data_IF_367603123528
#
_entry.id   IF_367603123528
#
_cell.length_a   1.000
_cell.length_b   1.000
_cell.length_c   1.000
_cell.angle_alpha   90.00
_cell.angle_beta   90.00
_cell.angle_gamma   90.00
#
_symmetry.space_group_name_H-M   'P 1'
#
loop_
_entity.id
_entity.type
_entity.pdbx_description
1 polymer ?
#
# COMPACT_ATOMS: atom_id res chain seq x y z
N UNK A 1 13.43 -24.94 -7.41
CA UNK A 1 13.98 -24.10 -6.59
C UNK A 1 12.60 -23.04 -6.38
N UNK A 2 11.73 -23.12 -5.56
CA UNK A 2 10.15 -22.54 -5.71
C UNK A 2 10.22 -21.35 -5.83
N UNK A 3 9.80 -20.56 -6.72
CA UNK A 3 9.43 -19.41 -6.92
C UNK A 3 8.29 -19.31 -5.43
N UNK A 4 8.64 -17.94 -4.43
CA UNK A 4 7.94 -17.62 -3.33
C UNK A 4 6.46 -17.93 -3.89
N UNK A 5 5.51 -18.90 -3.37
CA UNK A 5 3.95 -18.22 -3.77
C UNK A 5 3.77 -16.99 -2.84
N UNK A 6 3.21 -16.54 -3.38
CA UNK A 6 2.52 -15.21 -2.87
C UNK A 6 1.44 -15.40 -1.33
N UNK A 7 1.65 -15.14 -0.94
CA UNK A 7 1.12 -15.75 0.34
C UNK A 7 -0.36 -15.22 0.72
N UNK A 8 -1.47 -16.07 -0.15
CA UNK A 8 -2.69 -16.47 -0.05
C UNK A 8 -3.81 -15.35 1.28
N UNK A 9 -4.18 -14.54 1.62
CA UNK A 9 -4.27 -14.06 2.69
C UNK A 9 -5.71 -14.04 2.81
N UNK A 10 -6.68 -14.16 3.94
CA UNK A 10 -7.94 -13.37 3.69
C UNK A 10 -7.79 -12.46 4.85
N UNK A 11 -8.17 -11.18 3.95
CA UNK A 11 -7.74 -9.33 4.08
C UNK A 11 -9.04 -8.93 4.97
N UNK A 12 -9.01 -8.35 5.69
CA UNK A 12 -10.26 -7.05 6.28
C UNK A 12 -9.77 -5.86 5.34
N UNK A 13 -10.41 -5.14 4.56
CA UNK A 13 -10.46 -3.99 4.36
C UNK A 13 -11.31 -3.11 5.32
N UNK A 14 -10.72 -2.00 5.72
CA UNK A 14 -11.13 -1.13 6.57
C UNK A 14 -11.37 -0.03 6.59
N UNK A 15 -12.06 0.93 6.05
CA UNK A 15 -11.92 2.18 5.27
C UNK A 15 -12.30 3.59 6.48
N UNK A 16 -11.59 4.44 6.77
CA UNK A 16 -11.95 5.37 7.04
C UNK A 16 -12.51 6.33 5.84
N UNK A 17 -13.44 6.54 5.87
CA UNK A 17 -14.69 7.55 4.39
C UNK A 17 -14.17 8.38 4.80
N UNK A 18 -14.32 9.44 6.05
CA UNK A 18 -14.28 10.84 6.35
C UNK A 18 -12.43 11.11 5.96
N UNK A 19 -11.89 10.50 5.77
CA UNK A 19 -10.05 10.72 5.53
C UNK A 19 -9.43 10.03 4.41
N UNK A 20 -10.51 9.68 3.51
CA UNK A 20 -10.04 8.38 2.36
C UNK A 20 -10.50 9.09 1.07
N UNK A 21 -10.13 9.20 -0.14
CA UNK A 21 -10.80 9.36 -1.66
C UNK A 21 -11.32 8.29 -2.33
N UNK A 22 -12.22 8.61 -2.29
CA UNK A 22 -13.23 7.19 -3.14
C UNK A 22 -12.44 7.03 -4.34
N UNK A 23 -11.81 7.84 -4.92
CA UNK A 23 -11.46 7.68 -6.33
C UNK A 23 -10.35 6.67 -6.49
N UNK A 24 -9.51 6.15 -5.19
CA UNK A 24 -8.40 5.40 -5.26
C UNK A 24 -8.93 4.27 -4.74
N UNK A 25 -10.21 3.71 -4.24
CA UNK A 25 -10.69 2.34 -3.78
C UNK A 25 -10.41 1.05 -4.99
N UNK A 26 -10.78 1.28 -6.16
CA UNK A 26 -9.89 0.43 -7.44
C UNK A 26 -8.77 0.44 -6.95
N UNK A 27 -7.46 0.72 -7.47
CA UNK A 27 -6.40 0.61 -6.86
C UNK A 27 -6.05 0.14 -5.79
N UNK A 28 -6.81 0.56 -4.81
CA UNK A 28 -6.40 -0.29 -3.31
C UNK A 28 -6.37 -1.68 -3.45
N UNK A 29 -7.84 -1.93 -4.21
CA UNK A 29 -8.55 -3.28 -4.12
C UNK A 29 -7.22 -3.94 -5.24
N UNK A 30 -6.90 -3.70 -6.19
CA UNK A 30 -5.75 -3.99 -7.11
C UNK A 30 -4.59 -4.23 -6.28
N UNK A 31 -3.69 -4.09 -5.56
CA UNK A 31 -2.88 -3.79 -4.74
C UNK A 31 -3.05 -5.05 -3.67
N UNK A 32 -4.14 -5.03 -2.80
CA UNK A 32 -4.43 -5.94 -2.12
C UNK A 32 -4.69 -7.04 -2.43
N UNK A 33 -5.04 -7.66 -3.64
CA UNK A 33 -5.12 -8.60 -4.85
C UNK A 33 -3.77 -9.36 -4.84
N UNK A 34 -3.01 -8.83 -5.32
CA UNK A 34 -1.58 -9.10 -5.13
C UNK A 34 -1.20 -9.91 -4.00
N UNK A 35 -1.72 -9.74 -3.05
CA UNK A 35 -1.44 -10.45 -1.76
C UNK A 35 -2.47 -11.60 -0.88
N UNK A 36 -3.67 -11.51 -1.35
CA UNK A 36 -4.80 -12.38 -1.75
C UNK A 36 -6.12 -12.06 -1.58
N UNK A 37 -7.04 -12.33 -0.65
CA UNK A 37 -8.49 -12.23 -1.29
C UNK A 37 -9.36 -11.38 0.00
N UNK A 38 -9.73 -9.92 -0.73
CA UNK A 38 -10.27 -9.56 0.27
C UNK A 38 -11.72 -9.61 0.88
N UNK A 39 -12.03 -10.46 1.30
CA UNK A 39 -13.10 -11.18 1.78
C UNK A 39 -14.18 -10.03 3.08
N UNK A 40 -13.29 -9.59 3.81
CA UNK A 40 -14.65 -8.17 4.65
C UNK A 40 -14.15 -6.95 3.70
N UNK A 41 -15.17 -5.79 3.29
CA UNK A 41 -14.40 -4.66 3.44
C UNK A 41 -15.98 -3.79 3.98
N UNK A 42 -15.38 -3.09 4.69
CA UNK A 42 -15.73 -2.07 5.25
C UNK A 42 -15.63 -0.53 5.38
N UNK A 43 -16.71 0.25 5.12
CA UNK A 43 -16.26 1.92 5.12
C UNK A 43 -17.01 2.45 5.85
N UNK A 44 -15.97 3.58 7.37
CA UNK A 44 -16.96 3.88 8.48
C UNK A 44 -16.98 5.51 7.75
N UNK A 45 -17.77 6.21 8.26
CA UNK A 45 -18.24 7.72 8.08
C UNK A 45 -19.65 8.17 8.55
N UNK A 46 -20.17 9.40 8.68
CA UNK A 46 -21.39 9.84 8.72
C UNK A 46 -21.89 10.13 6.83
N UNK A 47 -22.75 9.13 6.52
CA UNK A 47 -22.99 8.89 5.21
C UNK A 47 -24.40 9.53 5.07
N UNK A 48 -24.66 10.83 5.72
CA UNK A 48 -25.98 11.80 6.26
C UNK A 48 -24.76 13.15 5.32
N UNK A 49 -23.53 13.03 5.77
CA UNK A 49 -22.34 14.00 5.09
C UNK A 49 -22.39 14.20 3.42
N UNK A 50 -22.54 15.29 2.95
CA UNK A 50 -22.36 15.74 1.74
C UNK A 50 -21.03 14.90 1.00
N UNK A 51 -20.09 15.54 1.88
CA UNK A 51 -18.22 14.84 1.39
C UNK A 51 -18.31 13.28 1.18
N UNK A 52 -19.55 12.60 1.90
CA UNK A 52 -19.17 11.31 1.75
C UNK A 52 -20.01 11.12 -0.01
N UNK A 53 -20.61 12.23 -0.60
CA UNK A 53 -21.52 11.14 -1.35
C UNK A 53 -20.82 10.98 -3.16
N UNK A 54 -19.39 11.00 -2.81
CA UNK A 54 -18.47 10.54 -4.14
C UNK A 54 -18.29 8.88 -3.34
N UNK A 55 -18.49 8.34 -2.40
CA UNK A 55 -18.44 6.88 -1.92
C UNK A 55 -19.80 6.41 -2.43
N UNK A 56 -20.88 6.63 -2.83
CA UNK A 56 -22.03 6.06 -2.49
C UNK A 56 -21.87 4.94 -4.17
N UNK A 57 -21.50 5.44 -5.37
CA UNK A 57 -21.67 4.44 -6.31
C UNK A 57 -20.53 3.19 -6.05
N UNK A 58 -18.96 3.88 -5.13
CA UNK A 58 -18.36 3.40 -5.13
C UNK A 58 -18.28 1.93 -4.07
N UNK A 59 -18.80 2.42 -2.76
CA UNK A 59 -19.84 0.91 -2.49
C UNK A 59 -20.37 0.30 -2.79
N UNK A 60 -21.41 0.58 -3.80
CA UNK A 60 -22.08 -0.78 -4.17
C UNK A 60 -21.48 -1.31 -5.41
N UNK A 61 -20.38 -0.41 -5.99
CA UNK A 61 -19.53 -0.83 -7.33
C UNK A 61 -18.51 -2.47 -6.77
N UNK A 62 -17.96 -1.55 -5.50
CA UNK A 62 -16.97 -2.70 -5.01
C UNK A 62 -17.35 -3.49 -4.13
N UNK A 63 -18.76 -3.92 -3.63
CA UNK A 63 -19.60 -4.41 -2.38
C UNK A 63 -18.33 -4.26 -0.65
N UNK A 64 -18.65 -2.73 -0.46
CA UNK A 64 -18.61 -2.33 0.17
C UNK A 64 -19.46 -2.21 1.46
N UNK A 65 -19.51 -2.52 2.56
CA UNK A 65 -20.30 -2.97 3.57
C UNK A 65 -19.98 -0.78 4.05
N UNK A 66 -21.18 -0.18 3.92
CA UNK A 66 -21.03 0.88 4.41
C UNK A 66 -21.15 0.93 6.22
N UNK A 67 -20.88 1.42 7.55
CA UNK A 67 -20.42 1.69 8.57
C UNK A 67 -21.09 2.89 8.71
N UNK A 68 -22.39 2.99 9.32
CA UNK A 68 -23.11 4.68 9.77
C UNK A 68 -22.69 4.72 11.13
N UNK A 69 -21.95 5.89 11.35
CA UNK A 69 -21.31 6.52 12.60
C UNK A 69 -22.13 8.00 12.40
N UNK A 70 -23.00 8.17 13.72
CA UNK A 70 -23.31 9.45 13.70
C UNK A 70 -22.47 10.26 14.44
N UNK A 71 -22.60 11.81 13.94
CA UNK A 71 -21.53 12.37 14.99
C UNK A 71 -22.12 13.17 16.41
N UNK A 72 -22.61 12.23 17.19
CA UNK A 72 -23.00 12.66 18.49
C UNK A 72 -22.29 14.28 19.36
N UNK A 73 -21.34 14.56 18.80
CA UNK A 73 -20.76 15.64 19.37
C UNK A 73 -19.98 16.26 18.23
N UNK A 74 -19.52 17.17 17.94
CA UNK A 74 -18.84 18.33 16.62
C UNK A 74 -17.17 17.83 17.41
N UNK A 75 -16.62 17.34 16.06
CA UNK A 75 -14.84 16.92 16.59
C UNK A 75 -14.60 15.64 17.44
N UNK A 76 -15.84 14.67 17.26
CA UNK A 76 -14.67 13.41 17.85
C UNK A 76 -15.06 12.61 17.03
N UNK A 77 -13.91 11.75 16.98
CA UNK A 77 -13.62 10.49 16.21
C UNK A 77 -14.25 9.33 16.45
N UNK A 78 -15.91 9.44 15.97
CA UNK A 78 -17.07 8.54 16.00
C UNK A 78 -16.36 7.29 15.20
N UNK A 79 -16.70 7.73 14.38
CA UNK A 79 -16.04 6.94 12.86
C UNK A 79 -14.84 5.66 13.09
N UNK A 80 -13.53 6.44 13.50
CA UNK A 80 -12.67 5.88 14.35
C UNK A 80 -12.53 4.86 15.34
N UNK A 81 -13.65 5.20 16.03
CA UNK A 81 -13.44 4.21 17.28
C UNK A 81 -14.58 3.03 16.86
N UNK A 82 -15.50 3.01 15.74
CA UNK A 82 -16.09 2.54 15.10
C UNK A 82 -15.20 1.31 14.21
N UNK A 83 -14.32 1.98 13.62
CA UNK A 83 -13.70 0.83 13.04
C UNK A 83 -12.19 0.51 13.94
N UNK A 84 -11.98 0.89 15.23
CA UNK A 84 -11.07 0.00 15.94
C UNK A 84 -11.88 -0.90 16.31
N UNK A 85 -13.18 -0.46 16.77
CA UNK A 85 -14.02 -1.93 17.81
C UNK A 85 -14.24 -2.95 16.74
N UNK A 86 -14.44 -2.26 15.44
CA UNK A 86 -14.62 -3.80 14.39
C UNK A 86 -13.50 -4.14 14.20
N UNK A 87 -12.17 -3.82 13.68
CA UNK A 87 -11.31 -4.68 13.64
C UNK A 87 -10.77 -5.51 14.50
N UNK A 88 -11.03 -5.15 15.79
CA UNK A 88 -10.77 -6.10 16.97
C UNK A 88 -11.69 -7.44 17.34
N UNK A 89 -13.15 -6.98 17.33
CA UNK A 89 -13.57 -7.83 16.55
C UNK A 89 -13.53 -8.74 16.12
N UNK A 90 -12.95 -8.64 14.30
CA UNK A 90 -12.66 -9.03 13.13
C UNK A 90 -11.29 -10.23 13.97
N UNK A 91 -10.43 -9.51 14.21
CA UNK A 91 -9.15 -10.16 14.23
C UNK A 91 -9.70 -11.67 15.68
N UNK A 92 -10.73 -11.48 16.26
CA UNK A 92 -10.60 -12.79 17.30
C UNK A 92 -11.90 -13.90 16.44
N UNK A 93 -12.88 -13.21 15.83
CA UNK A 93 -13.93 -13.62 15.29
C UNK A 93 -13.37 -14.16 13.71
N UNK A 94 -12.86 -13.86 12.99
CA UNK A 94 -12.61 -14.24 11.60
C UNK A 94 -11.41 -14.51 11.47
N UNK A 95 -10.58 -13.75 12.21
CA UNK A 95 -9.00 -14.06 12.18
C UNK A 95 -8.87 -13.96 10.66
N UNK A 96 -8.24 -12.56 9.99
CA UNK A 96 -8.09 -12.74 9.11
C UNK A 96 -6.73 -12.50 8.88
N UNK A 97 -5.55 -13.23 8.25
CA UNK A 97 -4.03 -13.29 7.95
C UNK A 97 -4.05 -12.00 8.16
N UNK A 98 -4.17 -10.87 7.81
CA UNK A 98 -4.13 -9.55 6.86
C UNK A 98 -5.24 -8.47 6.92
N UNK A 99 -4.64 -7.32 7.51
CA UNK A 99 -6.01 -6.11 7.26
C UNK A 99 -5.09 -5.25 6.29
N UNK A 100 -6.01 -4.24 5.95
CA UNK A 100 -6.13 -3.42 4.78
C UNK A 100 -6.33 -1.99 5.37
N UNK A 101 -5.77 -1.28 6.18
CA UNK A 101 -6.23 0.58 6.78
C UNK A 101 -6.24 1.26 5.89
N UNK A 102 -7.30 2.15 5.32
CA UNK A 102 -7.28 3.02 4.75
C UNK A 102 -7.03 4.38 5.68
N UNK A 103 -6.13 4.87 5.98
CA UNK A 103 -6.89 5.90 6.67
C UNK A 103 -4.60 6.68 6.36
N UNK A 104 -5.18 8.36 6.89
CA UNK A 104 -3.94 9.04 7.08
C UNK A 104 -3.72 9.49 8.55
N UNK A 105 -4.55 9.07 9.58
CA UNK A 105 -4.88 9.33 10.66
C UNK A 105 -4.06 8.51 11.53
N UNK A 106 -3.23 9.23 12.59
CA UNK A 106 -1.83 8.90 13.56
C UNK A 106 -2.73 7.94 14.69
N UNK A 107 -3.89 8.35 14.76
CA UNK A 107 -4.84 7.63 16.46
C UNK A 107 -5.06 6.28 15.70
N UNK A 108 -4.96 6.03 14.52
CA UNK A 108 -4.67 4.20 14.16
C UNK A 108 -3.50 3.88 14.64
N UNK A 109 -1.97 4.05 14.77
CA UNK A 109 -1.02 3.85 15.34
C UNK A 109 -1.33 2.74 16.63
N UNK A 110 -1.97 2.68 17.60
CA UNK A 110 -2.01 1.73 18.70
C UNK A 110 -2.53 0.52 17.90
N UNK A 111 -3.80 0.57 16.80
CA UNK A 111 -4.33 -0.46 16.36
C UNK A 111 -3.39 -1.19 15.15
N UNK A 112 -2.40 -0.73 14.91
CA UNK A 112 -1.43 -1.19 13.81
C UNK A 112 -0.88 -1.98 14.65
N UNK A 113 -0.18 -1.40 15.78
CA UNK A 113 0.74 -2.28 16.54
C UNK A 113 -0.26 -3.50 17.21
N UNK A 114 -1.01 -3.52 17.80
CA UNK A 114 -2.29 -4.63 18.37
C UNK A 114 -2.14 -5.20 17.04
N UNK A 115 -2.25 -5.15 16.15
CA UNK A 115 -3.37 -6.03 14.90
C UNK A 115 -1.79 -6.76 14.77
N UNK A 116 -0.56 -6.31 14.64
CA UNK A 116 0.74 -6.82 14.65
C UNK A 116 1.43 -8.25 15.33
N UNK A 117 1.04 -7.41 16.67
CA UNK A 117 1.42 -8.11 17.82
C UNK A 117 0.51 -9.49 18.00
N UNK A 118 -0.46 -9.44 17.69
CA UNK A 118 -1.21 -10.80 17.36
C UNK A 118 -0.86 -11.87 16.10
N UNK A 119 0.22 -11.36 15.21
CA UNK A 119 0.99 -12.04 14.37
C UNK A 119 -0.10 -11.79 12.80
N UNK A 120 -1.25 -10.38 12.84
CA UNK A 120 -1.50 -10.29 11.71
C UNK A 120 -0.61 -9.27 10.63
N UNK A 121 -0.73 -9.46 9.49
CA UNK A 121 0.02 -8.40 8.50
C UNK A 121 -0.82 -7.12 8.54
N UNK A 122 -0.37 -5.90 8.19
CA UNK A 122 -1.40 -4.59 8.34
C UNK A 122 -0.10 -4.09 7.05
N UNK A 123 -1.77 -3.51 6.05
CA UNK A 123 -0.53 -2.97 4.63
C UNK A 123 -1.80 -1.51 4.89
N UNK A 124 -1.21 -0.45 5.36
CA UNK A 124 -1.48 0.88 5.28
C UNK A 124 -1.53 1.58 4.30
N UNK A 125 -2.82 2.49 3.75
CA UNK A 125 -2.68 3.17 2.88
C UNK A 125 -3.75 4.44 3.11
N UNK A 126 -2.31 5.35 2.92
CA UNK A 126 -2.71 7.05 3.35
C UNK A 126 -2.44 7.74 2.07
N UNK A 127 -2.56 8.90 2.40
CA UNK A 127 -2.09 10.18 1.38
C UNK A 127 -0.67 10.61 2.12
N UNK A 128 0.23 11.31 1.11
CA UNK A 128 1.41 11.82 1.47
C UNK A 128 1.60 12.71 2.83
N UNK A 129 0.63 13.28 3.68
CA UNK A 129 0.62 13.74 4.84
C UNK A 129 0.56 12.90 5.87
N UNK A 130 -0.10 11.71 5.62
CA UNK A 130 0.07 10.71 7.18
C UNK A 130 1.73 10.50 7.75
N UNK A 131 1.80 10.70 8.85
CA UNK A 131 2.54 10.60 9.83
C UNK A 131 3.17 9.35 9.89
N UNK A 132 4.83 9.71 10.07
CA UNK A 132 5.77 8.77 9.54
C UNK A 132 5.36 7.65 10.97
N UNK A 133 5.04 7.56 12.31
CA UNK A 133 5.15 6.79 12.97
C UNK A 133 3.79 5.61 13.07
N UNK A 134 2.76 6.41 11.79
CA UNK A 134 1.44 5.66 11.79
C UNK A 134 2.40 4.46 10.10
N UNK A 135 3.02 4.97 9.42
CA UNK A 135 3.87 4.58 8.45
C UNK A 135 4.33 3.14 8.68
N UNK A 136 5.60 3.59 9.33
CA UNK A 136 6.38 2.38 10.47
C UNK A 136 5.44 1.48 10.93
N UNK A 137 4.36 1.88 11.83
CA UNK A 137 3.70 0.80 11.83
C UNK A 137 3.25 -0.17 11.88
N UNK A 138 2.65 0.20 10.59
CA UNK A 138 2.44 -0.98 9.14
C UNK A 138 3.14 -1.65 8.99
N UNK A 139 2.64 -2.97 8.17
CA UNK A 139 3.82 -3.76 7.38
C UNK A 139 4.46 -3.45 6.08
N UNK A 140 3.39 -2.93 5.44
CA UNK A 140 3.70 -2.39 4.19
C UNK A 140 3.01 -0.64 4.25
N UNK A 141 3.37 0.27 3.99
CA UNK A 141 2.37 1.22 4.01
C UNK A 141 2.77 1.97 2.38
N UNK A 142 1.38 2.33 1.99
CA UNK A 142 1.24 2.64 0.44
C UNK A 142 1.09 4.39 0.28
N UNK A 143 1.75 5.02 -0.22
CA UNK A 143 0.65 6.79 -0.32
C UNK A 143 -0.35 6.41 -1.90
N UNK A 144 -1.76 6.39 -1.52
CA UNK A 144 -2.44 6.71 -2.19
C UNK A 144 -2.46 6.97 -3.58
N UNK A 145 -1.61 8.25 -3.51
CA UNK A 145 -1.31 9.40 -4.54
C UNK A 145 -0.36 8.21 -5.69
N UNK A 146 0.48 7.53 -5.17
CA UNK A 146 1.43 6.58 -5.77
C UNK A 146 0.77 5.42 -6.15
N UNK A 147 -0.34 4.52 -6.07
CA UNK A 147 -0.76 3.35 -6.73
C UNK A 147 -2.22 4.19 -7.51
N UNK A 148 -2.24 2.86 -8.69
CA UNK A 148 -2.87 3.26 -9.61
C UNK A 148 -2.95 4.07 -10.26
N UNK A 149 -1.61 4.41 -10.91
CA UNK A 149 -1.00 5.50 -11.51
C UNK A 149 0.58 4.66 -12.46
N UNK A 150 0.56 3.45 -12.59
CA UNK A 150 0.60 2.71 -14.08
C UNK A 150 0.48 3.57 -15.44
N UNK A 151 0.79 3.93 -15.57
CA UNK A 151 0.99 4.53 -16.67
C UNK A 151 1.29 3.47 -17.80
N UNK A 152 -0.77 2.69 -18.16
CA UNK A 152 -0.77 2.83 -19.08
C UNK A 152 -0.25 3.51 -20.64
N UNK A 153 1.38 3.59 -21.07
CA UNK A 153 1.54 3.94 -22.30
C UNK A 153 0.89 3.20 -23.13
N UNK A 154 0.04 3.60 -23.61
CA UNK A 154 -0.52 3.07 -24.95
C UNK A 154 0.46 2.93 -25.85
N UNK A 155 1.20 1.13 -26.05
CA UNK A 155 1.63 0.79 -27.19
C UNK A 155 1.03 1.19 -28.21
N UNK A 156 1.26 2.19 -28.94
CA UNK A 156 0.77 2.19 -30.17
C UNK A 156 1.05 1.03 -31.31
N UNK A 157 -0.22 0.46 -32.00
CA UNK A 157 -0.08 -0.71 -33.16
C UNK A 157 1.43 -0.47 -34.00
N UNK A 158 2.08 0.95 -33.85
CA UNK A 158 2.94 1.10 -34.63
C UNK A 158 4.26 0.95 -34.47
N UNK A 159 4.55 0.88 -32.56
CA UNK A 159 5.10 0.60 -31.82
C UNK A 159 5.81 -0.56 -31.87
N UNK A 160 4.45 -1.40 -31.97
CA UNK A 160 4.96 -3.21 -31.48
C UNK A 160 5.54 -3.09 -33.48
N UNK A 161 5.02 -2.47 -34.46
CA UNK A 161 5.40 -2.90 -35.64
C UNK A 161 6.89 -2.86 -35.63
N UNK A 162 7.11 -1.51 -35.62
CA UNK A 162 8.78 -0.54 -35.32
C UNK A 162 9.87 -1.55 -34.30
N UNK A 163 9.43 -1.95 -33.02
CA UNK A 163 9.86 -2.90 -32.50
C UNK A 163 10.61 -4.14 -33.06
N UNK A 164 9.50 -4.92 -33.65
CA UNK A 164 9.52 -6.44 -34.95
C UNK A 164 10.11 -6.17 -35.76
N UNK A 165 10.53 -4.61 -36.15
CA UNK A 165 11.36 -4.86 -37.25
C UNK A 165 12.92 -4.06 -37.08
N UNK A 166 13.22 -4.01 -35.64
CA UNK A 166 14.34 -3.81 -35.77
C UNK A 166 15.47 -4.73 -34.77
N UNK A 167 14.63 -6.12 -34.79
CA UNK A 167 15.37 -7.17 -34.55
C UNK A 167 16.49 -8.45 -35.59
N UNK A 168 16.23 -7.47 -36.83
CA UNK A 168 16.76 -8.59 -37.63
C UNK A 168 17.95 -7.40 -38.23
N UNK A 169 18.55 -6.19 -37.88
CA UNK A 169 19.43 -5.82 -38.35
C UNK A 169 20.58 -5.65 -36.82
N UNK A 170 21.76 -6.26 -37.46
CA UNK A 170 22.93 -6.18 -36.45
C UNK A 170 23.13 -5.01 -36.63
N UNK A 171 23.51 -4.27 -35.93
CA UNK A 171 24.72 -3.55 -34.98
C UNK A 171 24.46 -2.88 -34.21
N UNK A 172 25.65 -2.49 -33.36
CA UNK A 172 25.98 -1.91 -31.89
C UNK A 172 25.92 -0.95 -31.97
N UNK A 173 25.38 0.35 -31.20
CA UNK A 173 25.16 1.62 -31.12
C UNK A 173 24.96 1.82 -29.54
N UNK A 174 26.15 2.27 -29.29
CA UNK A 174 25.77 2.80 -27.88
C UNK A 174 24.55 3.69 -27.48
N UNK A 175 23.90 2.79 -26.25
CA UNK A 175 22.52 3.40 -25.68
C UNK A 175 22.87 4.36 -25.24
N UNK A 176 22.51 5.42 -25.45
CA UNK A 176 22.51 7.05 -24.24
C UNK A 176 21.31 6.58 -23.28
N UNK A 177 22.28 7.34 -22.05
CA UNK A 177 21.63 7.29 -20.89
C UNK A 177 20.03 8.07 -20.84
N UNK A 178 18.98 7.31 -20.98
CA UNK A 178 17.72 7.75 -20.82
C UNK A 178 17.75 9.05 -19.37
N UNK A 179 17.52 10.48 -19.78
CA UNK A 179 17.74 10.60 -18.44
C UNK A 179 16.69 10.37 -17.45
N UNK A 180 17.70 10.29 -16.09
CA UNK A 180 16.75 9.53 -14.86
C UNK A 180 16.37 10.57 -14.48
N UNK A 181 15.08 10.83 -14.29
CA UNK A 181 14.29 11.45 -13.29
C UNK A 181 15.04 11.67 -12.14
N UNK A 182 15.51 13.03 -11.55
CA UNK A 182 16.65 13.47 -10.61
C UNK A 182 16.01 12.92 -9.53
N UNK A 183 15.94 11.57 -8.99
CA UNK A 183 16.26 11.33 -7.58
C UNK A 183 16.32 12.19 -6.48
N UNK A 184 15.48 13.18 -5.90
CA UNK A 184 15.71 13.95 -4.98
C UNK A 184 16.36 12.73 -4.04
N UNK A 185 17.55 12.87 -3.60
CA UNK A 185 18.43 12.01 -2.61
C UNK A 185 17.85 12.49 -1.38
N UNK A 186 16.38 11.25 -0.92
CA UNK A 186 15.91 11.26 0.46
C UNK A 186 16.92 10.76 1.36
N UNK A 187 17.51 11.06 1.77
CA UNK A 187 18.69 10.79 2.74
C UNK A 187 18.52 9.99 3.43
N UNK A 188 17.02 9.28 3.65
CA UNK A 188 16.72 8.42 5.07
C UNK A 188 16.71 6.92 3.83
N UNK A 189 16.32 7.27 2.69
CA UNK A 189 16.52 6.06 1.89
C UNK A 189 17.55 5.43 1.42
N UNK A 190 18.77 6.43 1.29
CA UNK A 190 20.24 6.53 1.46
C UNK A 190 20.84 5.64 2.59
N UNK A 191 20.23 6.08 3.64
CA UNK A 191 20.60 5.93 4.98
C UNK A 191 20.21 4.14 5.21
N UNK A 192 19.35 4.02 5.04
CA UNK A 192 18.26 2.69 4.94
C UNK A 192 18.57 1.62 4.00
N UNK A 193 19.37 1.83 2.76
CA UNK A 193 19.82 0.96 2.10
C UNK A 193 21.44 0.76 2.04
N UNK A 194 22.21 1.54 2.87
CA UNK A 194 23.13 1.45 3.57
C UNK A 194 23.18 0.94 4.81
N UNK A 195 22.57 0.83 5.13
CA UNK A 195 22.29 0.32 6.85
C UNK A 195 21.90 -1.79 6.61
N UNK A 196 21.04 -1.96 5.47
CA UNK A 196 20.75 -2.72 5.01
C UNK A 196 21.56 -3.94 3.82
N UNK A 197 22.76 -2.86 3.64
CA UNK A 197 23.67 -3.56 2.60
C UNK A 197 24.71 -3.85 4.20
N UNK A 198 25.54 -2.90 4.85
CA UNK A 198 26.28 -3.05 5.98
C UNK A 198 25.65 -4.49 6.88
N UNK A 199 24.19 -4.75 7.01
CA UNK A 199 23.83 -5.72 8.14
C UNK A 199 23.83 -7.04 7.26
N UNK A 200 23.96 -7.24 5.82
CA UNK A 200 23.78 -8.42 5.29
C UNK A 200 24.83 -8.38 4.48
N UNK A 201 26.05 -7.91 4.39
CA UNK A 201 27.13 -7.97 3.97
C UNK A 201 28.23 -9.36 4.18
N UNK A 202 28.88 -9.93 3.36
CA UNK A 202 29.97 -11.23 4.16
C UNK A 202 30.77 -10.76 4.37
N UNK A 203 32.14 -11.73 5.08
CA UNK A 203 33.14 -11.26 5.10
C UNK A 203 34.44 -10.26 3.91
N UNK A 204 33.76 -10.88 2.94
CA UNK A 204 34.06 -9.99 1.22
C UNK A 204 34.08 -8.53 1.31
N UNK A 205 33.15 -8.14 1.89
CA UNK A 205 32.08 -6.87 1.80
C UNK A 205 31.07 -6.59 0.69
N UNK A 206 30.89 -7.73 0.14
CA UNK A 206 29.80 -8.32 -0.85
C UNK A 206 27.79 -8.41 -0.16
N UNK A 207 26.95 -7.87 -0.26
CA UNK A 207 25.93 -8.12 -0.44
C UNK A 207 24.77 -8.26 -1.41
N UNK A 208 24.58 -10.13 -1.66
CA UNK A 208 23.44 -10.26 -2.10
C UNK A 208 22.33 -9.35 -2.07
N UNK A 209 21.91 -9.06 -3.21
CA UNK A 209 21.04 -7.71 -3.45
C UNK A 209 19.45 -8.58 -3.16
N UNK A 210 19.26 -10.25 -2.95
CA UNK A 210 17.95 -10.66 -2.49
C UNK A 210 18.20 -10.63 -0.98
N UNK A 211 19.09 -10.82 -0.23
CA UNK A 211 19.58 -10.26 1.08
C UNK A 211 19.01 -8.88 1.39
N UNK A 212 19.23 -7.98 0.70
CA UNK A 212 19.40 -6.41 1.47
C UNK A 212 17.84 -6.43 1.09
N UNK A 213 17.21 -6.89 -0.06
CA UNK A 213 15.48 -6.55 -0.48
C UNK A 213 15.16 -7.06 1.15
N UNK A 214 15.39 -8.41 0.79
CA UNK A 214 14.46 -9.29 2.53
C UNK A 214 14.75 -8.36 3.93
N UNK A 215 15.92 -8.02 4.14
CA UNK A 215 16.33 -7.26 5.39
C UNK A 215 15.64 -5.85 5.10
N UNK A 216 15.37 -5.13 4.43
CA UNK A 216 14.81 -3.86 4.40
C UNK A 216 13.28 -4.15 4.68
N UNK A 217 12.81 -5.33 4.04
CA UNK A 217 11.41 -5.82 4.29
C UNK A 217 10.89 -5.86 5.54
N UNK A 218 11.69 -6.33 6.20
CA UNK A 218 11.46 -7.29 7.72
C UNK A 218 11.84 -6.33 8.87
N UNK A 219 12.49 -5.11 8.38
CA UNK A 219 12.87 -4.26 9.27
C UNK A 219 12.02 -2.72 9.05
N UNK A 220 11.39 -2.01 7.99
CA UNK A 220 10.46 -1.22 7.76
C UNK A 220 9.58 -1.56 6.59
N UNK A 221 8.57 -0.35 6.80
CA UNK A 221 7.42 -0.76 5.98
C UNK A 221 7.81 -0.10 4.51
N UNK A 222 8.48 -0.58 3.80
CA UNK A 222 9.24 -0.37 2.80
C UNK A 222 8.65 -0.23 1.36
N UNK A 223 8.17 0.19 0.69
CA UNK A 223 7.82 -0.01 -0.89
C UNK A 223 8.24 1.10 -1.48
N UNK A 224 9.02 0.53 -2.67
CA UNK A 224 10.17 1.10 -3.42
C UNK A 224 8.89 2.63 -4.51
N UNK A 225 8.05 2.27 -4.75
CA UNK A 225 6.73 2.87 -5.22
C UNK A 225 6.52 4.14 -4.35
N UNK A 226 6.69 4.59 -3.72
CA UNK A 226 7.08 5.50 -2.69
C UNK A 226 7.91 6.62 -2.96
N UNK A 227 8.77 6.42 -3.26
CA UNK A 227 10.36 6.78 -4.04
C UNK A 227 10.33 7.52 -5.20
N UNK A 228 9.18 6.72 -6.32
CA UNK A 228 9.97 7.01 -7.58
C UNK A 228 9.98 5.64 -8.34
#
# INVERSE_FOLDING_TARGET
>A
MSAGQAADYRIALLIDADNAPASKIQAILDELSKHGVTNVRRAYGNWKKAELKAWEERLHEFAIRPMQQFDYSKGKNASDMAMVIDAMELLYTDKPQAFGLVSSDADFTPLVMHLKSKGAVVFGFGQKKAPEPFQRACSTFLFVENIGTESIVPVSAATVATVMAEIVADDVTELQPVPTPKLKMDTRLVSLLRGAVQAVAEEDGWALLGRVGNHIANQASFDPRNYG
#
